data_IF_158896194404
#
_entry.id   IF_158896194404
#
_cell.length_a   1.000
_cell.length_b   1.000
_cell.length_c   1.000
_cell.angle_alpha   90.00
_cell.angle_beta   90.00
_cell.angle_gamma   90.00
#
_symmetry.space_group_name_H-M   'P 1'
#
loop_
_entity.id
_entity.type
_entity.pdbx_description
1 polymer ?
#
# COMPACT_ATOMS: atom_id res chain seq x y z
N UNK A 1 -67.30 -50.30 -13.10
CA UNK A 1 -66.95 -48.81 -13.09
C UNK A 1 -65.91 -48.30 -11.85
N UNK A 2 -64.34 -48.49 -12.41
CA UNK A 2 -63.76 -48.20 -11.89
C UNK A 2 -62.51 -47.39 -12.97
N UNK A 3 -62.88 -46.21 -13.24
CA UNK A 3 -61.55 -45.47 -13.82
C UNK A 3 -61.97 -43.62 -13.88
N UNK A 4 -62.28 -43.27 -12.70
CA UNK A 4 -62.21 -41.85 -12.67
C UNK A 4 -61.80 -41.77 -11.65
N UNK A 5 -60.51 -41.59 -10.91
CA UNK A 5 -59.55 -40.96 -9.77
C UNK A 5 -58.02 -41.47 -10.29
N UNK A 6 -57.50 -40.70 -11.74
CA UNK A 6 -56.31 -40.56 -11.55
C UNK A 6 -55.88 -39.76 -11.96
N UNK A 7 -56.28 -38.65 -12.66
CA UNK A 7 -55.91 -37.46 -13.74
C UNK A 7 -55.59 -36.40 -12.98
N UNK A 8 -56.23 -35.85 -11.73
CA UNK A 8 -56.42 -34.73 -11.26
C UNK A 8 -55.22 -34.23 -10.25
N UNK A 9 -54.08 -35.80 -10.12
CA UNK A 9 -52.93 -35.43 -9.12
C UNK A 9 -51.89 -35.56 -9.96
N UNK A 10 -51.82 -35.16 -10.77
CA UNK A 10 -50.32 -35.56 -12.00
C UNK A 10 -50.10 -33.69 -12.69
N UNK A 11 -50.91 -32.92 -12.10
CA UNK A 11 -51.10 -31.58 -13.01
C UNK A 11 -50.25 -30.10 -11.76
N UNK A 12 -50.66 -30.69 -10.53
CA UNK A 12 -50.09 -29.76 -9.39
C UNK A 12 -48.58 -29.80 -9.01
N UNK A 13 -47.85 -31.05 -9.52
CA UNK A 13 -46.41 -31.14 -8.84
C UNK A 13 -45.36 -30.51 -10.28
N UNK A 14 -46.04 -30.39 -11.34
CA UNK A 14 -45.33 -30.06 -12.23
C UNK A 14 -45.36 -28.28 -12.41
N UNK A 15 -45.81 -27.54 -11.78
CA UNK A 15 -45.44 -26.31 -11.90
C UNK A 15 -45.11 -25.94 -10.65
N UNK A 16 -44.89 -26.45 -9.47
CA UNK A 16 -43.79 -26.45 -8.59
C UNK A 16 -42.50 -26.76 -8.95
N UNK A 17 -42.15 -27.60 -9.32
CA UNK A 17 -40.61 -28.00 -10.04
C UNK A 17 -40.27 -26.87 -10.69
N UNK A 18 -40.80 -26.75 -11.82
CA UNK A 18 -40.25 -25.47 -12.86
C UNK A 18 -39.97 -24.32 -12.12
N UNK A 19 -40.63 -23.93 -11.26
CA UNK A 19 -40.40 -22.66 -9.90
C UNK A 19 -38.94 -22.85 -9.50
N UNK A 20 -38.99 -24.08 -8.47
CA UNK A 20 -37.95 -24.22 -7.93
C UNK A 20 -36.50 -24.20 -8.53
N UNK A 21 -36.67 -25.44 -9.99
CA UNK A 21 -35.56 -24.82 -10.93
C UNK A 21 -35.31 -23.67 -11.19
N UNK A 22 -36.51 -22.97 -11.87
CA UNK A 22 -35.97 -21.60 -12.09
C UNK A 22 -35.02 -20.54 -11.52
N UNK A 23 -35.76 -20.79 -9.79
CA UNK A 23 -35.11 -20.08 -8.40
C UNK A 23 -33.94 -20.54 -8.55
N UNK A 24 -33.61 -22.11 -8.44
CA UNK A 24 -32.09 -22.47 -8.14
C UNK A 24 -31.15 -22.08 -9.13
N UNK A 25 -31.76 -22.14 -10.61
CA UNK A 25 -30.64 -21.93 -12.06
C UNK A 25 -30.45 -20.31 -11.93
N UNK A 26 -31.29 -19.38 -11.28
CA UNK A 26 -31.06 -17.97 -11.73
C UNK A 26 -30.53 -17.44 -10.19
N UNK A 27 -30.61 -18.43 -9.23
CA UNK A 27 -29.27 -17.89 -7.86
C UNK A 27 -28.31 -18.45 -7.99
N UNK A 28 -27.73 -19.92 -8.87
CA UNK A 28 -26.89 -19.90 -9.18
C UNK A 28 -26.08 -19.06 -10.41
N UNK A 29 -26.74 -18.78 -11.13
CA UNK A 29 -26.32 -17.62 -12.19
C UNK A 29 -25.59 -16.28 -11.25
N UNK A 30 -26.60 -15.70 -10.46
CA UNK A 30 -26.15 -14.48 -10.15
C UNK A 30 -25.31 -14.77 -8.69
N UNK A 31 -24.89 -16.10 -8.09
CA UNK A 31 -24.03 -16.32 -7.21
C UNK A 31 -22.65 -16.80 -8.16
N UNK A 32 -22.44 -17.13 -9.41
CA UNK A 32 -21.88 -17.31 -10.31
C UNK A 32 -21.52 -16.38 -11.27
N UNK A 33 -22.36 -15.00 -10.80
CA UNK A 33 -22.15 -14.18 -11.64
C UNK A 33 -21.49 -13.14 -10.40
N UNK A 34 -21.71 -13.18 -9.56
CA UNK A 34 -21.14 -12.75 -7.98
C UNK A 34 -19.37 -13.09 -8.05
N UNK A 35 -19.43 -14.42 -8.27
CA UNK A 35 -18.35 -14.96 -8.37
C UNK A 35 -17.33 -14.53 -9.36
N UNK A 36 -18.12 -14.11 -10.61
CA UNK A 36 -17.60 -13.73 -11.73
C UNK A 36 -16.94 -12.33 -12.25
N UNK A 37 -17.30 -11.62 -10.98
CA UNK A 37 -17.11 -10.04 -10.78
C UNK A 37 -15.82 -9.83 -10.29
N UNK A 38 -15.21 -10.68 -9.62
CA UNK A 38 -13.67 -10.78 -9.24
C UNK A 38 -12.57 -10.45 -10.02
N UNK A 39 -12.65 -10.76 -11.75
CA UNK A 39 -11.74 -10.45 -12.69
C UNK A 39 -12.63 -9.60 -13.52
N UNK A 40 -11.61 -8.01 -13.05
CA UNK A 40 -12.01 -7.42 -14.35
C UNK A 40 -12.69 -5.81 -14.64
N UNK A 41 -12.15 -5.20 -13.51
CA UNK A 41 -12.47 -3.96 -13.65
C UNK A 41 -10.96 -3.20 -13.11
N UNK A 42 -10.03 -3.32 -13.98
CA UNK A 42 -9.22 -2.53 -13.96
C UNK A 42 -9.08 -2.19 -15.52
N UNK A 43 -8.67 -0.79 -15.18
CA UNK A 43 -8.43 0.32 -16.80
C UNK A 43 -9.36 0.85 -17.55
N UNK A 44 -10.05 1.82 -17.13
CA UNK A 44 -10.59 2.66 -18.02
C UNK A 44 -10.30 4.45 -17.11
N UNK A 45 -8.75 4.69 -16.79
CA UNK A 45 -8.86 5.80 -16.35
C UNK A 45 -7.30 6.29 -16.22
N UNK A 46 -6.49 6.12 -17.69
CA UNK A 46 -5.62 6.92 -17.98
C UNK A 46 -5.49 8.46 -17.68
N UNK A 47 -5.88 8.90 -16.23
CA UNK A 47 -5.41 10.13 -16.03
C UNK A 47 -4.00 10.14 -15.59
N UNK A 48 -3.25 10.97 -15.57
CA UNK A 48 -1.38 11.02 -15.99
C UNK A 48 -1.42 10.77 -13.99
N UNK A 49 -1.25 9.50 -14.24
CA UNK A 49 -0.67 8.65 -12.63
C UNK A 49 1.21 9.37 -12.53
N UNK A 50 1.31 10.54 -12.39
CA UNK A 50 2.38 10.81 -11.35
C UNK A 50 2.48 9.68 -10.41
N UNK A 51 3.74 8.90 -10.79
CA UNK A 51 4.05 7.59 -10.16
C UNK A 51 4.18 8.18 -8.25
N UNK A 52 3.50 7.65 -7.78
CA UNK A 52 3.56 8.03 -6.06
C UNK A 52 4.51 6.67 -5.54
N UNK A 53 5.63 7.17 -4.55
CA UNK A 53 6.64 6.38 -4.02
C UNK A 53 6.15 5.98 -2.81
N UNK A 54 5.42 5.14 -2.54
CA UNK A 54 5.61 4.73 -1.20
C UNK A 54 6.36 4.73 -0.35
N UNK A 55 6.15 5.88 1.03
CA UNK A 55 6.85 6.04 1.74
C UNK A 55 7.13 5.28 3.28
N UNK A 56 6.18 4.90 3.57
CA UNK A 56 5.61 3.93 4.48
C UNK A 56 4.39 2.67 4.39
N UNK A 57 4.28 1.97 5.00
CA UNK A 57 3.48 0.88 4.92
C UNK A 57 3.20 -0.18 5.52
N UNK A 58 2.10 -0.58 6.52
CA UNK A 58 1.46 -1.88 7.07
C UNK A 58 0.34 -2.29 6.51
N UNK A 59 0.53 -3.44 6.05
CA UNK A 59 -0.61 -4.21 5.37
C UNK A 59 -1.14 -5.62 7.17
N UNK A 60 -0.68 -5.10 8.13
CA UNK A 60 -0.97 -6.04 9.39
C UNK A 60 -0.83 -7.98 9.06
N UNK A 61 -0.45 -7.99 8.02
CA UNK A 61 -0.27 -9.49 7.59
C UNK A 61 0.52 -9.88 8.14
N UNK A 62 1.71 -9.79 9.42
CA UNK A 62 2.61 -10.13 10.16
C UNK A 62 1.74 -10.73 11.80
N UNK A 63 0.73 -9.99 11.66
CA UNK A 63 -0.20 -10.29 12.75
C UNK A 63 0.12 -9.70 13.82
N UNK A 64 0.79 -8.60 13.56
CA UNK A 64 1.86 -7.87 14.89
C UNK A 64 1.58 -6.64 14.80
N UNK A 65 1.41 -6.34 15.92
CA UNK A 65 0.76 -4.38 16.02
C UNK A 65 1.84 -3.99 16.93
N UNK A 66 2.91 -4.51 17.92
CA UNK A 66 3.69 -4.61 18.85
C UNK A 66 4.51 -2.81 18.64
N UNK A 67 4.73 -2.53 17.26
CA UNK A 67 4.99 -1.57 16.83
C UNK A 67 4.09 -0.60 17.01
N UNK A 68 2.53 -0.54 16.58
CA UNK A 68 1.50 0.54 17.15
C UNK A 68 1.68 0.89 18.74
N UNK A 69 0.94 2.02 19.03
CA UNK A 69 0.88 2.39 20.30
C UNK A 69 -1.31 2.33 20.79
N UNK A 70 -1.23 1.23 21.48
CA UNK A 70 -2.63 1.14 21.39
C UNK A 70 -3.08 1.88 22.60
N UNK A 71 -4.06 2.56 22.75
CA UNK A 71 -5.12 2.51 24.13
C UNK A 71 -6.69 2.09 24.52
N UNK A 72 -6.52 1.92 25.37
CA UNK A 72 -8.28 1.21 25.87
C UNK A 72 -8.42 2.32 26.59
N UNK A 73 -9.38 3.27 26.11
CA UNK A 73 -9.87 4.73 27.22
C UNK A 73 -10.89 4.38 27.77
N UNK A 74 -12.03 3.64 27.04
CA UNK A 74 -13.18 2.40 28.16
C UNK A 74 -12.62 2.05 29.02
N UNK A 75 -11.63 0.96 28.75
CA UNK A 75 -11.40 0.30 29.76
C UNK A 75 -11.62 -1.18 29.94
N UNK A 76 -12.31 -1.47 28.68
CA UNK A 76 -13.00 -2.51 28.51
C UNK A 76 -12.41 -4.07 28.96
N UNK A 77 -10.81 -3.79 28.35
CA UNK A 77 -9.84 -4.92 27.77
C UNK A 77 -9.92 -5.51 26.66
N UNK A 78 -10.71 -4.89 25.38
CA UNK A 78 -10.82 -4.87 24.23
C UNK A 78 -10.47 -3.61 23.81
N UNK A 79 -9.27 -3.65 23.03
CA UNK A 79 -8.80 -2.93 21.95
C UNK A 79 -8.54 -3.51 20.83
N UNK A 80 -7.78 -2.10 19.77
CA UNK A 80 -7.47 -2.64 18.43
C UNK A 80 -6.03 -3.57 18.45
N UNK A 81 -6.59 -4.65 17.34
CA UNK A 81 -5.42 -5.76 17.44
C UNK A 81 -5.23 -6.63 18.42
N UNK A 82 -6.51 -7.02 19.09
CA UNK A 82 -6.82 -7.87 19.59
C UNK A 82 -7.18 -9.27 18.96
N UNK A 83 -7.44 -9.34 17.68
CA UNK A 83 -7.55 -10.27 16.65
C UNK A 83 -7.58 -9.38 15.36
N UNK A 84 -6.69 -10.41 14.37
CA UNK A 84 -6.40 -10.18 13.23
C UNK A 84 -7.39 -10.46 11.82
N UNK A 85 -8.49 -11.46 12.31
CA UNK A 85 -9.22 -11.68 11.22
C UNK A 85 -10.83 -12.15 11.54
N UNK A 86 -11.67 -11.79 10.99
CA UNK A 86 -13.08 -12.09 11.85
C UNK A 86 -13.05 -12.95 10.85
N UNK A 87 -13.87 -14.55 11.20
CA UNK A 87 -14.40 -15.38 10.77
C UNK A 87 -15.91 -15.74 10.78
N UNK A 88 -16.31 -15.98 10.73
CA UNK A 88 -17.84 -17.01 10.32
C UNK A 88 -18.54 -17.91 11.36
N UNK A 89 -19.29 -18.47 11.21
CA UNK A 89 -19.75 -19.87 12.27
C UNK A 89 -19.38 -21.14 11.40
N UNK A 90 -18.61 -21.02 10.51
CA UNK A 90 -18.33 -22.92 9.54
C UNK A 90 -16.07 -21.95 9.72
N UNK A 91 -16.18 -20.69 10.63
CA UNK A 91 -14.13 -20.50 10.69
C UNK A 91 -13.89 -20.34 9.50
N UNK A 92 -14.46 -19.58 8.68
CA UNK A 92 -14.23 -19.07 7.09
C UNK A 92 -13.96 -17.68 7.45
N UNK A 93 -12.36 -16.74 6.62
CA UNK A 93 -12.68 -16.07 7.20
C UNK A 93 -13.35 -14.57 6.09
N UNK A 94 -14.04 -13.77 7.20
CA UNK A 94 -15.22 -12.50 6.38
C UNK A 94 -14.25 -11.19 5.92
N UNK A 95 -13.19 -11.04 6.90
CA UNK A 95 -12.31 -10.53 6.83
C UNK A 95 -10.70 -10.81 6.08
N UNK A 96 -9.45 -9.92 5.28
CA UNK A 96 -8.53 -10.37 5.30
C UNK A 96 -7.72 -9.92 6.89
N UNK A 97 -6.67 -10.41 6.92
CA UNK A 97 -5.65 -10.26 7.97
C UNK A 97 -5.61 -8.42 8.06
N UNK A 98 -6.16 -7.95 9.24
CA UNK A 98 -6.46 -6.66 9.46
C UNK A 98 -6.54 -6.05 10.54
N UNK A 99 -6.02 -4.67 11.24
CA UNK A 99 -6.28 -4.41 12.67
C UNK A 99 -7.83 -3.85 12.50
N UNK A 100 -8.12 -4.73 14.12
CA UNK A 100 -9.83 -4.97 14.25
C UNK A 100 -10.29 -4.03 15.37
N UNK A 101 -11.00 -3.61 15.35
CA UNK A 101 -11.63 -3.68 17.05
C UNK A 101 -13.58 -3.32 16.68
N UNK A 102 -13.71 -3.22 18.20
CA UNK A 102 -15.14 -3.91 17.97
C UNK A 102 -16.24 -3.31 18.63
N UNK A 103 -17.16 -3.35 18.58
CA UNK A 103 -18.47 -2.56 19.34
C UNK A 103 -19.58 -3.92 19.74
N UNK A 104 -19.38 -4.60 19.35
CA UNK A 104 -19.79 -6.27 19.70
C UNK A 104 -18.73 -7.18 20.34
N UNK A 105 -18.86 -7.84 21.53
CA UNK A 105 -18.73 -8.92 21.83
C UNK A 105 -19.25 -10.08 22.76
N UNK A 106 -19.75 -11.09 22.23
CA UNK A 106 -21.33 -11.78 22.88
C UNK A 106 -22.42 -10.49 23.79
N UNK A 107 -21.59 -9.56 24.03
CA UNK A 107 -22.33 -8.46 24.46
C UNK A 107 -22.28 -7.16 24.56
N UNK A 108 -22.70 -5.75 23.72
CA UNK A 108 -22.46 -4.67 23.61
C UNK A 108 -21.41 -4.65 24.17
N UNK A 109 -20.06 -3.60 23.33
CA UNK A 109 -19.25 -2.99 23.96
C UNK A 109 -19.39 -1.24 23.71
N UNK A 110 -18.56 -0.32 24.16
CA UNK A 110 -18.94 1.09 24.13
C UNK A 110 -17.60 1.74 23.60
N UNK A 111 -16.87 0.93 22.47
CA UNK A 111 -15.39 1.05 22.30
C UNK A 111 -15.19 2.96 22.55
N UNK A 112 -13.83 3.06 23.39
CA UNK A 112 -13.11 4.13 22.95
C UNK A 112 -11.58 3.64 22.54
N UNK A 113 -11.35 3.03 21.65
CA UNK A 113 -9.97 2.35 21.27
C UNK A 113 -9.05 3.04 20.34
N UNK A 114 -8.21 3.11 20.80
CA UNK A 114 -7.18 3.91 19.83
C UNK A 114 -5.73 2.93 19.44
N UNK A 115 -5.48 3.41 17.69
CA UNK A 115 -4.08 2.87 17.39
C UNK A 115 -3.75 3.99 16.91
N UNK A 116 -2.47 4.32 17.38
CA UNK A 116 -1.56 5.24 17.07
C UNK A 116 0.15 4.53 16.04
N UNK A 117 0.09 5.22 15.23
CA UNK A 117 1.74 4.42 14.61
C UNK A 117 2.85 4.53 15.29
N UNK A 118 3.59 3.61 14.92
CA UNK A 118 4.92 4.39 14.85
C UNK A 118 5.08 5.41 14.33
N UNK A 119 6.60 6.54 14.92
CA UNK A 119 6.80 7.54 13.77
C UNK A 119 7.54 6.86 12.42
N UNK A 120 6.53 7.37 11.50
CA UNK A 120 6.92 7.42 10.25
C UNK A 120 7.90 8.76 9.51
N UNK A 121 8.45 8.72 9.38
CA UNK A 121 9.76 8.99 8.68
C UNK A 121 9.16 9.75 7.20
N UNK A 122 8.80 10.96 7.25
CA UNK A 122 8.54 11.95 5.90
C UNK A 122 9.79 12.97 5.35
N UNK A 123 10.64 13.05 5.86
CA UNK A 123 11.73 14.26 5.54
C UNK A 123 12.32 13.94 4.71
N UNK A 124 12.25 13.09 3.83
CA UNK A 124 12.19 12.84 2.88
C UNK A 124 11.58 13.25 1.37
N UNK A 125 10.52 13.02 1.78
CA UNK A 125 9.30 12.97 0.78
C UNK A 125 8.73 14.71 0.71
N UNK A 126 8.62 14.67 -0.74
CA UNK A 126 8.32 15.86 -1.51
C UNK A 126 7.09 15.56 -2.09
N UNK A 127 6.76 16.62 -2.88
CA UNK A 127 5.28 17.25 -3.77
C UNK A 127 4.26 17.20 -2.89
N UNK A 128 3.37 15.80 -3.52
CA UNK A 128 1.81 15.68 -2.77
C UNK A 128 2.63 14.38 -2.19
N UNK A 129 1.57 14.30 -0.58
CA UNK A 129 1.71 13.50 0.63
C UNK A 129 0.47 13.08 0.77
N UNK A 130 0.07 11.80 0.61
CA UNK A 130 -1.30 11.03 1.01
C UNK A 130 -0.88 9.96 1.84
N UNK A 131 -2.33 10.05 2.52
CA UNK A 131 -2.34 8.71 3.30
C UNK A 131 -3.60 7.66 2.96
N UNK A 132 -3.02 6.56 2.55
CA UNK A 132 -4.56 5.89 2.28
C UNK A 132 -4.63 4.38 3.25
N UNK A 133 -5.48 3.97 3.22
CA UNK A 133 -6.12 2.72 4.08
C UNK A 133 -7.32 2.23 3.18
N UNK A 134 -7.59 1.20 3.94
CA UNK A 134 -8.71 0.18 3.48
C UNK A 134 -9.40 0.07 4.88
N UNK A 135 -11.09 0.32 4.94
CA UNK A 135 -12.23 -0.29 6.14
C UNK A 135 -13.01 -1.08 5.78
N UNK A 136 -13.04 -2.17 6.72
CA UNK A 136 -14.23 -3.02 5.98
C UNK A 136 -14.83 -2.95 7.43
N UNK A 137 -16.72 -3.04 7.51
CA UNK A 137 -17.49 -3.59 8.78
C UNK A 137 -18.36 -5.07 8.14
N UNK A 138 -19.16 -5.23 8.97
CA UNK A 138 -20.20 -6.27 9.26
C UNK A 138 -21.46 -6.08 7.96
N UNK A 139 -20.55 -7.45 7.82
CA UNK A 139 -21.79 -7.53 6.15
C UNK A 139 -23.18 -7.53 6.65
N UNK A 140 -23.98 -6.42 7.52
CA UNK A 140 -24.75 -6.78 8.13
C UNK A 140 -25.80 -5.23 8.03
N UNK A 141 -27.13 -5.38 8.65
CA UNK A 141 -27.81 -4.16 8.97
C UNK A 141 -27.76 -3.04 10.15
N UNK A 142 -26.45 -4.21 11.07
CA UNK A 142 -26.07 -3.59 12.04
C UNK A 142 -24.41 -3.31 11.85
N UNK A 143 -24.14 -2.54 11.09
CA UNK A 143 -22.73 -2.01 10.37
C UNK A 143 -22.44 -0.57 11.08
N UNK A 144 -22.76 0.12 11.43
CA UNK A 144 -22.80 1.16 11.94
C UNK A 144 -21.82 1.87 12.89
N UNK A 145 -20.40 1.26 12.55
CA UNK A 145 -18.92 1.81 13.47
C UNK A 145 -18.53 3.33 13.09
N UNK A 146 -18.82 4.21 14.03
CA UNK A 146 -18.19 5.33 14.01
C UNK A 146 -16.32 5.11 14.04
N UNK A 147 -15.52 5.78 13.51
CA UNK A 147 -14.33 5.99 13.51
C UNK A 147 -13.96 7.44 13.06
N UNK A 148 -12.62 7.61 13.80
CA UNK A 148 -11.42 8.93 13.26
C UNK A 148 -10.17 8.38 12.86
N UNK A 149 -9.96 8.98 12.00
CA UNK A 149 -8.21 8.93 11.48
C UNK A 149 -7.83 10.50 12.13
N UNK A 150 -6.62 10.85 12.88
CA UNK A 150 -6.27 11.79 12.81
C UNK A 150 -4.48 11.83 12.16
N UNK A 151 -4.04 12.85 11.76
CA UNK A 151 -2.46 12.86 11.47
C UNK A 151 -1.88 14.21 12.47
N UNK A 152 -0.88 13.80 13.45
CA UNK A 152 -0.33 15.14 13.56
C UNK A 152 1.87 14.61 13.88
N UNK A 153 2.09 15.80 14.21
CA UNK A 153 3.96 15.68 14.47
C UNK A 153 4.10 14.34 15.69
N UNK A 154 3.12 14.63 16.71
CA UNK A 154 3.15 14.01 18.11
C UNK A 154 2.27 13.18 17.99
N UNK A 155 2.87 11.92 18.86
CA UNK A 155 1.99 10.42 18.97
C UNK A 155 0.84 10.66 19.79
N UNK A 156 0.69 11.71 21.17
CA UNK A 156 0.08 12.11 22.08
C UNK A 156 -1.69 12.37 21.61
N UNK A 157 -2.22 11.89 22.05
CA UNK A 157 -3.62 12.35 22.02
C UNK A 157 -4.26 13.59 21.87
N UNK A 158 -3.29 14.76 22.65
CA UNK A 158 -4.11 15.80 23.21
C UNK A 158 -3.90 16.19 21.57
N UNK A 159 -2.32 16.56 21.04
CA UNK A 159 -2.24 16.74 19.91
C UNK A 159 -2.66 15.85 18.55
N UNK A 160 -2.90 14.74 18.67
CA UNK A 160 -3.77 14.17 17.56
C UNK A 160 -5.11 15.00 17.76
N UNK A 161 -6.09 15.04 18.67
CA UNK A 161 -7.42 15.45 18.81
C UNK A 161 -7.54 16.93 18.68
N UNK A 162 -6.20 17.60 18.51
CA UNK A 162 -6.22 19.40 18.04
C UNK A 162 -5.70 19.36 16.70
N UNK A 163 -5.32 18.26 15.68
CA UNK A 163 -5.16 18.14 14.60
C UNK A 163 -6.33 18.55 13.86
N UNK A 164 -5.85 19.50 12.75
CA UNK A 164 -6.74 19.69 11.33
C UNK A 164 -7.24 18.77 10.68
N UNK A 165 -6.00 18.28 10.32
CA UNK A 165 -6.07 17.04 9.52
C UNK A 165 -6.66 15.69 9.82
N UNK A 166 -7.60 15.32 9.92
CA UNK A 166 -8.59 14.06 10.29
C UNK A 166 -9.41 13.73 9.54
N UNK A 167 -10.42 12.57 9.58
CA UNK A 167 -11.47 12.35 8.74
C UNK A 167 -12.26 11.65 10.37
N UNK A 168 -13.62 11.97 10.22
CA UNK A 168 -14.57 11.48 11.15
C UNK A 168 -15.86 11.11 10.40
N UNK A 169 -15.90 9.72 10.81
CA UNK A 169 -17.32 9.23 9.92
C UNK A 169 -18.01 8.26 10.39
N UNK A 170 -19.49 7.65 10.33
CA UNK A 170 -19.45 6.59 10.33
C UNK A 170 -20.22 5.50 8.77
N UNK A 171 -19.22 4.56 9.21
CA UNK A 171 -19.49 3.49 8.09
C UNK A 171 -20.97 3.01 8.24
N UNK A 172 -21.65 1.89 7.15
CA UNK A 172 -22.44 0.91 7.44
C UNK A 172 -23.74 1.86 7.40
N UNK A 173 -23.52 2.95 6.48
CA UNK A 173 -25.44 3.24 6.05
C UNK A 173 -26.07 2.56 4.71
N UNK A 174 -26.52 1.11 4.67
CA UNK A 174 -27.25 0.29 4.21
C UNK A 174 -27.43 0.21 3.25
N UNK A 175 -26.17 0.45 2.42
CA UNK A 175 -26.28 -0.29 0.59
C UNK A 175 -24.65 -0.81 1.15
N UNK A 176 -23.73 -0.83 2.42
CA UNK A 176 -22.52 -1.88 2.36
C UNK A 176 -22.40 -3.02 2.93
N UNK A 177 -22.48 -3.80 2.01
CA UNK A 177 -22.74 -5.34 2.42
C UNK A 177 -21.93 -5.64 3.14
N UNK A 178 -20.99 -5.15 3.79
CA UNK A 178 -19.08 -5.46 4.54
C UNK A 178 -18.77 -5.36 2.93
N UNK A 179 -18.75 -4.72 2.24
CA UNK A 179 -17.99 -4.45 1.04
C UNK A 179 -16.47 -3.47 1.65
N UNK A 180 -15.29 -3.80 1.06
CA UNK A 180 -14.02 -3.36 1.59
C UNK A 180 -14.23 -1.68 1.15
N UNK A 181 -14.01 -0.39 1.59
CA UNK A 181 -14.07 1.04 1.22
C UNK A 181 -12.65 1.79 1.24
N UNK A 182 -12.28 2.22 0.00
CA UNK A 182 -10.86 2.90 0.03
C UNK A 182 -11.38 4.41 0.73
N UNK A 183 -10.29 4.55 1.25
CA UNK A 183 -10.19 6.13 1.52
C UNK A 183 -8.49 6.75 1.66
N UNK A 184 -8.57 8.07 1.33
CA UNK A 184 -7.66 8.59 1.45
C UNK A 184 -7.72 10.35 2.18
N UNK A 185 -6.54 10.62 2.43
CA UNK A 185 -6.51 11.93 3.16
C UNK A 185 -5.25 12.49 2.75
N UNK A 186 -5.16 13.51 2.05
CA UNK A 186 -4.21 14.82 2.00
C UNK A 186 -3.73 15.17 2.86
N UNK A 187 -2.00 14.70 2.82
CA UNK A 187 -1.41 15.29 3.90
C UNK A 187 -0.06 16.10 3.25
N UNK A 188 -0.39 16.83 2.17
CA UNK A 188 0.70 17.47 1.95
C UNK A 188 0.99 19.06 2.76
N UNK A 189 -0.01 19.26 4.10
CA UNK A 189 0.53 19.83 4.90
C UNK A 189 2.02 19.82 5.60
N UNK A 190 2.10 18.17 6.09
CA UNK A 190 3.08 18.08 6.72
C UNK A 190 4.12 17.81 6.21
N UNK A 191 4.49 18.10 4.40
CA UNK A 191 5.72 17.83 4.11
C UNK A 191 6.98 19.20 4.73
N UNK A 192 8.05 18.54 4.79
CA UNK A 192 9.54 19.63 5.22
C UNK A 192 9.08 19.13 7.22
N UNK A 193 8.41 18.55 7.73
CA UNK A 193 8.07 17.75 8.69
C UNK A 193 9.65 16.56 8.76
N UNK A 194 10.11 16.28 9.71
CA UNK A 194 10.80 14.81 10.37
C UNK A 194 10.01 13.54 10.03
N UNK A 195 8.68 13.72 10.42
CA UNK A 195 7.96 12.61 10.90
C UNK A 195 6.70 13.43 10.92
N UNK A 196 5.51 12.10 11.00
CA UNK A 196 3.92 12.33 11.09
C UNK A 196 3.73 11.17 11.95
N UNK A 197 2.87 11.04 12.98
CA UNK A 197 1.82 9.50 13.47
C UNK A 197 0.58 10.13 12.60
N UNK A 198 0.18 8.86 12.43
CA UNK A 198 -1.44 8.10 11.93
C UNK A 198 -2.26 7.61 12.91
N UNK A 199 -3.43 8.17 13.65
CA UNK A 199 -3.66 7.57 14.86
C UNK A 199 -5.51 7.15 13.87
N UNK A 200 -5.61 5.98 14.75
CA UNK A 200 -7.41 5.29 14.38
C UNK A 200 -8.05 5.49 15.82
N UNK A 201 -9.15 6.17 15.52
CA UNK A 201 -10.27 6.05 16.57
C UNK A 201 -11.47 5.26 16.98
N UNK A 202 -11.86 4.12 17.39
CA UNK A 202 -13.06 3.86 17.24
C UNK A 202 -13.99 3.96 18.37
N UNK A 203 -14.86 5.24 18.37
CA UNK A 203 -15.56 5.21 19.26
C UNK A 203 -16.82 5.76 18.97
N UNK A 204 -17.65 6.21 19.92
CA UNK A 204 -19.50 6.68 20.04
C UNK A 204 -20.10 5.56 19.05
N UNK A 205 -19.96 4.60 18.80
CA UNK A 205 -20.59 3.66 18.53
C UNK A 205 -21.09 2.24 19.28
N UNK A 206 -21.90 1.26 19.14
CA UNK A 206 -22.33 0.42 20.51
C UNK A 206 -22.86 -0.40 19.82
N UNK A 207 -23.17 -1.94 19.74
CA UNK A 207 -24.13 -2.93 19.50
C UNK A 207 -23.90 -2.92 18.00
N UNK A 208 -22.87 -2.94 17.43
CA UNK A 208 -23.29 -3.05 15.83
C UNK A 208 -22.15 -4.62 15.32
N UNK A 209 -21.08 -4.32 15.24
CA UNK A 209 -20.38 -5.55 15.33
C UNK A 209 -18.58 -5.17 15.09
N UNK A 210 -18.23 -5.04 14.42
CA UNK A 210 -16.33 -4.88 14.11
C UNK A 210 -16.25 -3.62 13.35
N UNK A 211 -15.09 -2.80 13.25
CA UNK A 211 -14.30 -1.76 12.62
C UNK A 211 -13.14 -3.01 12.07
N UNK A 212 -12.91 -3.04 10.84
CA UNK A 212 -11.49 -3.45 10.20
C UNK A 212 -10.66 -2.44 9.42
N UNK A 213 -9.18 -2.53 9.31
CA UNK A 213 -8.68 -1.18 8.98
C UNK A 213 -7.53 -2.25 8.35
N UNK A 214 -7.36 -1.68 7.15
CA UNK A 214 -6.25 -2.53 6.42
C UNK A 214 -5.58 -1.49 5.68
N UNK A 215 -4.41 -2.27 4.64
CA UNK A 215 -3.19 -1.41 3.66
C UNK A 215 -2.98 0.42 3.98
N UNK A 216 -3.27 0.53 5.17
CA UNK A 216 -2.89 1.43 5.24
C UNK A 216 -0.97 1.92 5.07
N UNK A 217 -1.50 3.01 4.22
CA UNK A 217 0.15 3.08 3.27
C UNK A 217 0.30 4.89 3.44
N UNK A 218 1.22 5.20 3.63
CA UNK A 218 2.02 6.96 3.19
C UNK A 218 2.57 7.02 1.85
N UNK A 219 2.22 7.82 1.37
CA UNK A 219 2.93 8.07 -0.26
C UNK A 219 3.07 9.41 -0.71
N UNK A 220 4.26 9.36 -1.17
CA UNK A 220 4.71 10.93 -1.62
C UNK A 220 4.58 10.97 -3.22
N UNK A 221 4.46 12.14 -3.72
CA UNK A 221 5.05 12.26 -5.12
C UNK A 221 6.24 11.59 -5.54
N UNK A 222 7.48 12.02 -4.72
CA UNK A 222 8.98 11.48 -4.83
C UNK A 222 9.41 11.90 -3.38
N UNK A 223 10.66 11.06 -3.54
CA UNK A 223 11.54 11.44 -2.65
C UNK A 223 12.94 12.39 -2.76
N UNK A 224 13.43 12.48 -1.81
CA UNK A 224 14.86 13.14 -1.97
C UNK A 224 15.74 12.22 -2.15
N UNK A 225 16.72 12.57 -3.59
CA UNK A 225 17.80 11.58 -3.31
C UNK A 225 18.22 11.82 -2.90
N UNK A 226 18.69 10.51 -1.92
CA UNK A 226 19.82 10.08 -1.39
C UNK A 226 20.54 10.04 -2.17
N UNK A 227 21.83 11.17 -2.06
CA UNK A 227 23.59 10.50 -2.94
C UNK A 227 23.73 9.38 -1.96
N UNK A 228 23.36 8.35 -2.51
CA UNK A 228 24.06 6.92 -1.61
C UNK A 228 25.38 7.24 -1.23
N UNK A 229 25.45 7.71 0.27
CA UNK A 229 26.73 7.60 0.76
C UNK A 229 27.62 6.25 0.75
N UNK A 230 26.90 5.34 1.11
CA UNK A 230 27.55 4.34 0.91
C UNK A 230 27.55 2.77 0.15
N UNK A 231 27.57 3.44 -0.99
CA UNK A 231 28.10 2.66 -2.41
C UNK A 231 29.70 2.69 -2.34
N UNK A 232 30.49 1.93 -2.58
CA UNK A 232 32.04 2.00 -2.77
C UNK A 232 32.04 2.72 -3.66
N UNK A 233 32.49 4.22 -3.44
CA UNK A 233 32.84 5.32 -4.63
C UNK A 233 33.35 4.66 -5.55
N UNK A 234 32.95 4.87 -7.07
CA UNK A 234 33.78 4.35 -8.16
C UNK A 234 34.54 5.51 -8.52
N UNK A 235 35.69 5.01 -8.51
CA UNK A 235 37.06 5.47 -8.36
C UNK A 235 37.92 5.23 -9.65
N UNK A 236 38.50 6.07 -10.60
CA UNK A 236 38.95 5.89 -11.58
C UNK A 236 40.22 6.08 -11.00
N UNK A 237 41.62 5.48 -12.10
CA UNK A 237 43.16 5.92 -11.48
C UNK A 237 43.69 4.77 -12.86
N UNK A 238 45.48 5.15 -12.43
CA UNK A 238 45.57 6.36 -12.35
C UNK A 238 44.79 7.79 -12.96
N UNK A 239 44.68 9.01 -12.40
CA UNK A 239 44.45 10.44 -12.78
C UNK A 239 45.71 11.31 -12.03
N UNK A 240 46.33 12.10 -13.14
CA UNK A 240 46.39 11.87 -14.10
C UNK A 240 47.24 10.19 -15.00
N UNK A 241 46.66 10.06 -16.24
CA UNK A 241 47.28 8.71 -16.36
C UNK A 241 48.20 8.93 -18.10
N UNK A 242 48.90 8.15 -18.77
CA UNK A 242 49.20 8.04 -20.34
C UNK A 242 49.19 7.26 -20.99
N UNK A 243 48.72 5.62 -20.06
CA UNK A 243 48.85 4.52 -20.71
C UNK A 243 47.49 3.95 -20.93
N UNK A 244 47.13 3.77 -19.42
CA UNK A 244 45.90 2.95 -18.90
C UNK A 244 44.76 3.58 -18.11
N UNK A 245 43.64 3.23 -18.39
CA UNK A 245 42.56 3.34 -16.81
C UNK A 245 42.54 1.95 -16.66
N UNK A 246 41.99 2.03 -14.97
CA UNK A 246 41.56 1.01 -14.24
C UNK A 246 40.59 1.56 -13.19
N UNK A 247 39.98 0.64 -13.26
CA UNK A 247 38.31 1.19 -12.01
C UNK A 247 38.46 -0.33 -10.55
N UNK A 248 38.34 0.51 -9.83
CA UNK A 248 38.05 -0.16 -9.15
C UNK A 248 36.52 -1.43 -8.56
N UNK A 249 35.79 -1.44 -9.38
CA UNK A 249 34.55 -2.39 -9.79
C UNK A 249 34.38 -2.66 -11.40
N UNK A 250 33.48 -3.80 -11.31
CA UNK A 250 33.24 -4.11 -12.34
C UNK A 250 32.37 -2.98 -13.35
N UNK A 251 33.30 -3.27 -14.77
CA UNK A 251 32.28 -2.03 -15.84
C UNK A 251 32.23 -3.10 -16.87
N UNK A 252 30.84 -2.30 -17.51
CA UNK A 252 30.39 -3.05 -18.75
C UNK A 252 30.62 -2.96 -19.85
N UNK A 253 30.63 -0.76 -19.53
CA UNK A 253 31.40 -0.40 -21.29
C UNK A 253 31.41 0.62 -20.77
N UNK A 254 32.39 1.56 -21.65
CA UNK A 254 33.39 2.85 -21.68
C UNK A 254 33.08 3.43 -22.87
N UNK A 255 32.72 4.83 -22.11
CA UNK A 255 32.69 5.66 -23.66
C UNK A 255 33.88 7.19 -23.59
N UNK A 256 34.92 7.63 -23.96
CA UNK A 256 35.24 9.06 -23.74
C UNK A 256 35.25 9.90 -24.82
N UNK A 257 34.75 11.20 -24.01
CA UNK A 257 34.59 12.38 -24.45
C UNK A 257 35.24 13.17 -24.30
N UNK A 258 35.55 14.11 -25.48
CA UNK A 258 35.89 15.49 -25.36
C UNK A 258 35.10 16.61 -24.77
N UNK A 259 35.84 17.60 -23.92
CA UNK A 259 35.15 18.68 -23.21
C UNK A 259 34.46 19.69 -23.87
N UNK A 260 34.01 19.35 -25.33
CA UNK A 260 33.20 20.02 -26.26
C UNK A 260 31.66 18.92 -26.58
N UNK A 261 31.61 17.23 -25.56
CA UNK A 261 30.82 16.43 -25.56
C UNK A 261 31.10 15.82 -26.87
N UNK A 262 31.99 15.51 -27.87
CA UNK A 262 32.15 14.43 -28.78
C UNK A 262 32.68 13.17 -28.27
N UNK A 263 32.32 12.41 -28.67
CA UNK A 263 32.96 10.95 -28.80
C UNK A 263 34.26 11.11 -29.57
N UNK A 264 35.06 10.53 -28.58
CA UNK A 264 36.37 10.63 -28.78
C UNK A 264 37.05 8.63 -29.03
N UNK A 265 36.65 8.01 -28.13
CA UNK A 265 37.05 6.46 -28.12
C UNK A 265 35.97 6.19 -27.14
N UNK A 266 35.45 4.47 -27.65
CA UNK A 266 34.84 3.51 -26.93
C UNK A 266 35.84 2.18 -26.50
N UNK A 267 36.91 2.31 -25.77
CA UNK A 267 37.46 0.94 -25.64
C UNK A 267 37.30 -0.08 -25.11
N UNK A 268 37.63 -1.20 -25.45
CA UNK A 268 36.81 -2.31 -24.63
C UNK A 268 37.50 -2.65 -23.48
N UNK A 269 36.77 -2.86 -22.16
CA UNK A 269 37.21 -3.01 -21.31
C UNK A 269 37.48 -4.62 -20.92
N UNK A 270 39.11 -4.78 -20.08
CA UNK A 270 39.40 -5.87 -20.42
C UNK A 270 40.01 -5.97 -18.89
N UNK A 271 39.83 -6.87 -17.74
CA UNK A 271 39.76 -7.02 -16.07
C UNK A 271 39.92 -5.65 -15.68
N UNK A 272 39.34 -4.95 -16.14
CA UNK A 272 38.29 -3.67 -15.30
C UNK A 272 39.81 -2.68 -15.96
N UNK A 273 40.33 -2.52 -16.83
CA UNK A 273 41.19 -1.88 -17.13
C UNK A 273 40.59 -1.31 -19.06
N UNK A 274 41.25 -0.36 -19.11
CA UNK A 274 40.95 0.36 -20.49
C UNK A 274 42.28 1.15 -21.09
N UNK A 275 42.56 0.35 -22.34
CA UNK A 275 43.48 1.86 -23.11
C UNK A 275 43.40 3.28 -23.46
N UNK A 276 44.02 4.00 -23.18
CA UNK A 276 44.30 5.28 -23.27
C UNK A 276 45.34 5.90 -23.95
N UNK A 277 45.94 4.94 -24.23
CA UNK A 277 47.47 5.47 -24.98
C UNK A 277 47.19 6.21 -26.08
N UNK A 278 46.17 6.22 -27.18
CA UNK A 278 46.08 6.58 -28.22
C UNK A 278 45.13 7.98 -28.15
N UNK A 279 45.31 8.39 -26.83
CA UNK A 279 44.41 9.76 -26.83
C UNK A 279 45.73 10.95 -27.12
N UNK A 280 45.29 12.05 -27.26
CA UNK A 280 46.25 13.26 -27.24
C UNK A 280 45.71 13.57 -25.91
N UNK A 281 46.98 14.66 -25.61
CA UNK A 281 47.15 14.88 -23.94
C UNK A 281 46.32 16.20 -23.81
N UNK A 282 45.42 15.89 -23.19
CA UNK A 282 44.18 16.48 -23.17
C UNK A 282 43.07 16.27 -21.66
N UNK A 283 42.01 17.06 -20.77
CA UNK A 283 41.25 16.57 -20.35
C UNK A 283 40.17 16.26 -20.91
N UNK A 284 39.30 14.91 -20.71
CA UNK A 284 38.42 14.02 -21.10
C UNK A 284 37.29 13.95 -20.15
N UNK A 285 36.05 13.07 -20.62
CA UNK A 285 35.36 12.91 -19.70
C UNK A 285 34.83 11.01 -20.25
N UNK A 286 34.98 10.75 -18.97
CA UNK A 286 35.03 9.40 -19.29
C UNK A 286 33.08 9.10 -18.98
N UNK A 287 32.39 8.24 -19.74
CA UNK A 287 31.13 7.65 -19.20
C UNK A 287 31.17 6.32 -19.26
N UNK A 288 31.16 5.82 -17.73
CA UNK A 288 31.10 4.42 -17.49
C UNK A 288 29.64 4.00 -17.63
N UNK A 289 29.55 2.72 -17.56
CA UNK A 289 28.31 1.97 -17.75
C UNK A 289 28.55 0.59 -16.43
N UNK A 290 27.73 0.48 -15.45
CA UNK A 290 27.62 -0.28 -14.58
C UNK A 290 26.26 -1.13 -14.08
N UNK A 291 26.65 -2.10 -13.52
CA UNK A 291 25.63 -3.16 -13.31
C UNK A 291 24.24 -2.08 -12.48
N UNK A 292 24.79 -1.15 -11.80
CA UNK A 292 23.91 -0.26 -10.95
C UNK A 292 23.82 0.88 -11.67
N UNK A 293 24.03 1.35 -12.84
CA UNK A 293 23.98 2.39 -13.77
C UNK A 293 25.51 3.12 -14.44
N UNK A 294 24.90 4.45 -15.03
CA UNK A 294 26.29 5.06 -15.89
C UNK A 294 26.21 6.64 -15.17
N UNK A 295 27.59 6.61 -15.12
CA UNK A 295 28.57 7.43 -14.33
C UNK A 295 29.83 8.24 -15.19
N UNK A 296 29.47 9.32 -14.81
CA UNK A 296 30.79 10.03 -15.57
C UNK A 296 31.78 10.51 -14.79
N UNK A 297 33.01 10.45 -15.05
CA UNK A 297 34.15 10.91 -14.44
C UNK A 297 35.39 11.64 -15.13
N UNK A 298 35.89 12.75 -14.64
CA UNK A 298 36.89 13.86 -15.58
C UNK A 298 38.04 13.10 -15.26
N UNK A 299 38.89 12.38 -16.35
CA UNK A 299 40.56 12.21 -15.96
C UNK A 299 41.02 13.08 -17.07
N UNK A 300 42.69 13.39 -17.00
CA UNK A 300 43.69 14.11 -17.10
C UNK A 300 44.69 12.77 -18.29
N UNK A 301 44.26 13.24 -19.50
CA UNK A 301 45.95 12.73 -20.22
C UNK A 301 47.24 13.31 -20.89
N UNK A 302 48.24 12.65 -20.12
CA UNK A 302 49.66 13.04 -20.02
C UNK A 302 50.95 12.29 -21.46
#
# INVERSE_FOLDING_TARGET
MFNVVFYVVKIVFYSCDLINVCIFENIKIIVMIKKLLFAGALALAFNSMNAQVQVWKDDFNDEDVSDWTLYDDDGDGFQFGDIFQIQDSEENPVTPISLISRSWQQVPLTPDNWAVSPAIDISKAQGTLTLSWITQVAAQSWDQEKYAVYVSTSPDQTSLLASNVQVIETLGQGTNAGTPVNHTLDLTSFIGQPQIYVAFRHYDCTDQDFLSIDDVTVSATSLLAVSDVNKKAFSVYPNPTSDYLTFNQKVNSVQVYDMAGKLVASPTVVDSKIDVKSLQNATYVLKVNTEAGSTSHKFIKK
#
